data_IF_153460259079
#
_entry.id   IF_153460259079
#
_cell.length_a   1.000
_cell.length_b   1.000
_cell.length_c   1.000
_cell.angle_alpha   90.00
_cell.angle_beta   90.00
_cell.angle_gamma   90.00
#
_symmetry.space_group_name_H-M   'P 1'
#
loop_
_entity.id
_entity.type
_entity.pdbx_description
1 polymer ?
#
# COMPACT_ATOMS: atom_id res chain seq x y z
N UNK A 1 -23.78 0.27 -39.21
CA UNK A 1 -23.54 -0.28 -38.14
C UNK A 1 -22.85 1.10 -37.32
N UNK A 2 -23.14 1.86 -36.22
CA UNK A 2 -22.80 2.99 -36.09
C UNK A 2 -21.40 2.79 -35.42
N UNK A 3 -20.43 3.80 -36.33
CA UNK A 3 -19.13 4.14 -35.58
C UNK A 3 -19.44 5.08 -34.15
N UNK A 4 -19.06 4.22 -33.22
CA UNK A 4 -18.80 5.06 -31.82
C UNK A 4 -17.92 5.46 -31.68
N UNK A 5 -17.86 7.08 -32.12
CA UNK A 5 -16.51 7.53 -31.45
C UNK A 5 -15.61 6.77 -30.25
N UNK A 6 -14.52 6.65 -30.66
CA UNK A 6 -14.15 5.99 -29.27
C UNK A 6 -13.67 7.20 -28.13
N UNK A 7 -13.67 8.51 -28.64
CA UNK A 7 -13.95 9.34 -27.52
C UNK A 7 -15.24 9.37 -26.02
N UNK A 8 -16.36 8.81 -26.57
CA UNK A 8 -16.84 9.08 -25.39
C UNK A 8 -17.21 7.53 -24.58
N UNK A 9 -16.18 6.81 -24.96
CA UNK A 9 -16.19 5.57 -23.82
C UNK A 9 -15.21 6.20 -22.74
N UNK A 10 -15.81 5.30 -21.30
CA UNK A 10 -14.88 5.43 -20.20
C UNK A 10 -13.12 5.44 -20.68
N UNK A 11 -12.50 6.23 -19.80
CA UNK A 11 -11.29 6.20 -19.64
C UNK A 11 -10.28 4.64 -19.99
N UNK A 12 -11.30 4.07 -19.39
CA UNK A 12 -10.90 2.70 -18.89
C UNK A 12 -11.13 1.74 -19.80
N UNK A 13 -11.97 1.44 -20.76
CA UNK A 13 -12.45 1.11 -22.10
C UNK A 13 -11.60 1.93 -23.04
N UNK A 14 -11.34 3.31 -23.40
CA UNK A 14 -10.03 3.47 -23.95
C UNK A 14 -8.82 3.41 -24.15
N UNK A 15 -8.24 2.97 -22.76
CA UNK A 15 -7.31 2.53 -22.23
C UNK A 15 -6.94 0.92 -22.12
N UNK A 16 -7.81 0.12 -22.03
CA UNK A 16 -7.88 -1.03 -22.65
C UNK A 16 -7.68 -1.79 -23.45
N UNK A 17 -8.63 -0.94 -24.92
CA UNK A 17 -8.79 -1.70 -26.09
C UNK A 17 -7.34 -1.82 -26.81
N UNK A 18 -6.28 -0.59 -26.24
CA UNK A 18 -4.74 -0.52 -26.79
C UNK A 18 -3.90 0.12 -26.05
N UNK A 19 -3.10 -0.95 -25.78
CA UNK A 19 -1.72 -1.32 -24.88
C UNK A 19 -0.86 -0.10 -25.43
N UNK A 20 -0.80 0.29 -26.97
CA UNK A 20 0.50 1.07 -27.61
C UNK A 20 -0.40 2.17 -28.39
N UNK A 21 -0.83 2.60 -27.72
CA UNK A 21 -1.82 3.29 -27.89
C UNK A 21 -0.79 5.01 -27.85
N UNK A 22 -0.73 5.43 -29.10
CA UNK A 22 -0.13 7.31 -28.59
C UNK A 22 -0.50 7.97 -27.53
N UNK A 23 -1.72 7.85 -27.22
CA UNK A 23 -2.50 8.18 -25.90
C UNK A 23 -1.80 7.93 -24.47
N UNK A 24 -1.63 6.74 -24.88
CA UNK A 24 -1.08 5.34 -23.18
C UNK A 24 0.39 5.98 -23.27
N UNK A 25 0.89 5.98 -24.37
CA UNK A 25 2.52 6.26 -23.86
C UNK A 25 3.13 7.97 -23.64
N UNK A 26 1.88 8.64 -24.23
CA UNK A 26 2.17 10.10 -23.69
C UNK A 26 1.61 10.05 -22.16
N UNK A 27 0.77 9.56 -21.86
CA UNK A 27 -0.05 9.47 -20.29
C UNK A 27 1.08 9.00 -18.98
N UNK A 28 1.78 7.53 -19.87
CA UNK A 28 2.63 7.02 -19.11
C UNK A 28 3.84 7.69 -18.95
N UNK A 29 4.30 8.22 -20.14
CA UNK A 29 5.54 9.24 -19.96
C UNK A 29 5.45 10.55 -19.14
N UNK A 30 4.66 10.95 -19.26
CA UNK A 30 4.30 11.99 -18.40
C UNK A 30 4.23 11.60 -16.64
N UNK A 31 3.82 10.66 -16.17
CA UNK A 31 3.60 9.70 -15.20
C UNK A 31 5.41 9.85 -14.53
N UNK A 32 5.81 8.84 -15.24
CA UNK A 32 7.21 8.73 -15.70
C UNK A 32 7.68 9.77 -15.31
N UNK A 33 7.95 10.99 -15.99
CA UNK A 33 8.31 11.91 -15.67
C UNK A 33 8.70 12.64 -14.45
N UNK A 34 7.39 12.49 -13.98
CA UNK A 34 7.02 13.30 -12.51
C UNK A 34 7.79 12.09 -11.23
N UNK A 35 7.47 10.79 -11.65
CA UNK A 35 8.12 9.95 -10.88
C UNK A 35 9.51 10.01 -10.60
N UNK A 36 10.16 10.12 -11.62
CA UNK A 36 11.78 10.27 -11.99
C UNK A 36 12.29 11.47 -10.95
N UNK A 37 11.39 12.99 -11.23
CA UNK A 37 11.79 13.59 -10.95
C UNK A 37 11.77 13.72 -9.03
N UNK A 38 10.61 13.07 -8.76
CA UNK A 38 10.62 12.35 -7.46
C UNK A 38 12.14 11.59 -7.15
N UNK A 39 11.93 10.50 -7.64
CA UNK A 39 13.23 9.31 -7.29
C UNK A 39 14.56 10.37 -7.03
N UNK A 40 14.95 11.60 -7.97
CA UNK A 40 16.11 11.85 -8.31
C UNK A 40 16.40 12.84 -6.68
N UNK A 41 15.44 13.49 -6.20
CA UNK A 41 15.20 14.15 -5.18
C UNK A 41 15.58 13.23 -3.50
N UNK A 42 14.82 12.05 -4.05
CA UNK A 42 14.77 11.47 -2.69
C UNK A 42 15.82 10.45 -2.75
N UNK A 43 16.65 10.08 -3.64
CA UNK A 43 17.81 9.27 -3.77
C UNK A 43 18.65 10.03 -2.94
N UNK A 44 18.48 10.96 -3.03
CA UNK A 44 19.98 11.95 -1.88
C UNK A 44 19.82 11.89 -0.19
N UNK A 45 18.67 10.85 -0.13
CA UNK A 45 18.56 10.43 1.47
C UNK A 45 18.88 9.29 1.89
N UNK A 46 18.79 8.33 0.65
CA UNK A 46 18.83 6.90 0.75
C UNK A 46 20.52 6.71 1.47
N UNK A 47 21.38 7.08 0.95
CA UNK A 47 22.69 7.06 2.00
C UNK A 47 22.58 7.33 3.26
N UNK A 48 21.78 7.96 3.32
CA UNK A 48 21.41 8.76 5.14
C UNK A 48 20.64 7.39 5.71
N UNK A 49 19.69 7.13 5.34
CA UNK A 49 18.98 5.98 5.62
C UNK A 49 19.43 4.73 5.88
N UNK A 50 20.34 4.38 5.03
CA UNK A 50 21.46 3.31 5.47
C UNK A 50 22.25 3.13 6.62
N UNK A 51 23.13 4.91 6.51
CA UNK A 51 23.46 4.77 7.73
C UNK A 51 22.68 4.82 8.84
N UNK A 52 21.92 5.31 9.01
CA UNK A 52 20.82 4.88 10.16
C UNK A 52 20.08 3.25 9.96
N UNK A 53 20.27 2.35 9.38
CA UNK A 53 19.61 1.10 9.27
C UNK A 53 21.53 0.19 10.26
N UNK A 54 22.11 0.76 9.34
CA UNK A 54 23.33 0.76 9.97
C UNK A 54 24.04 0.62 11.59
N UNK A 55 23.14 2.04 12.07
CA UNK A 55 23.28 2.13 13.73
C UNK A 55 22.34 1.44 14.56
N UNK A 56 21.17 1.10 13.82
CA UNK A 56 20.08 0.22 14.56
C UNK A 56 20.58 -1.44 14.63
N UNK A 57 21.46 -1.96 13.42
CA UNK A 57 21.53 -3.33 13.42
C UNK A 57 22.82 -3.39 14.71
N UNK A 58 21.94 -4.53 15.70
CA UNK A 58 22.89 -5.13 16.70
C UNK A 58 24.38 -6.19 16.25
N UNK A 59 24.24 -6.29 14.90
CA UNK A 59 25.78 -6.29 14.11
C UNK A 59 26.27 -5.47 13.19
N UNK A 60 27.80 -4.95 13.55
CA UNK A 60 28.68 -4.27 12.67
C UNK A 60 28.85 -5.35 11.47
N UNK A 61 28.19 -5.08 10.19
CA UNK A 61 28.45 -5.73 8.99
C UNK A 61 30.43 -5.26 8.73
N UNK A 62 30.85 -6.32 8.87
CA UNK A 62 32.28 -6.06 8.53
C UNK A 62 32.84 -5.83 7.42
N UNK A 63 31.88 -6.41 6.26
CA UNK A 63 32.08 -5.70 5.04
C UNK A 63 32.76 -4.43 4.36
N UNK A 64 32.52 -3.76 5.49
CA UNK A 64 32.46 -2.28 5.16
C UNK A 64 33.87 -1.50 6.07
N UNK A 65 33.57 -2.10 7.89
CA UNK A 65 34.41 -1.28 8.44
C UNK A 65 35.33 -2.31 8.93
N UNK A 66 35.38 -3.72 8.88
CA UNK A 66 36.45 -5.13 9.01
C UNK A 66 37.49 -4.83 8.29
N UNK A 67 37.21 -4.73 6.76
CA UNK A 67 37.93 -4.90 5.26
C UNK A 67 38.82 -3.42 5.86
N UNK A 68 38.38 -2.13 6.71
CA UNK A 68 39.54 -0.74 6.92
C UNK A 68 40.10 -1.21 7.71
N UNK A 69 39.42 -1.95 9.11
CA UNK A 69 40.79 -2.02 9.66
C UNK A 69 41.64 -3.53 9.79
N UNK A 70 41.50 -4.67 9.02
CA UNK A 70 41.91 -5.60 9.14
C UNK A 70 43.22 -5.25 7.46
N UNK A 71 43.23 -4.80 6.70
CA UNK A 71 43.76 -4.03 5.75
C UNK A 71 44.02 -5.43 4.77
N UNK A 72 43.34 -6.70 5.32
CA UNK A 72 43.11 -7.79 4.36
C UNK A 72 42.13 -7.43 2.90
N UNK A 73 43.19 -7.45 2.07
CA UNK A 73 42.18 -7.60 0.76
C UNK A 73 41.73 -9.06 0.16
N UNK A 74 42.04 -9.63 0.59
CA UNK A 74 41.77 -11.48 -0.07
C UNK A 74 39.96 -11.31 -0.30
N UNK A 75 39.43 -11.85 -0.81
CA UNK A 75 37.66 -11.61 -1.05
C UNK A 75 37.20 -12.88 -0.73
N UNK A 76 38.08 -14.19 -0.19
CA UNK A 76 37.70 -15.75 -0.18
C UNK A 76 38.03 -15.84 1.42
N UNK A 77 38.45 -15.13 2.12
CA UNK A 77 38.62 -15.47 3.89
C UNK A 77 37.35 -15.53 4.45
N UNK A 78 37.38 -16.74 4.94
CA UNK A 78 36.09 -17.48 5.79
C UNK A 78 36.04 -16.44 6.96
N UNK A 79 35.53 -15.22 7.57
CA UNK A 79 35.45 -14.64 8.44
C UNK A 79 35.24 -15.25 9.80
N UNK A 80 35.70 -15.74 10.83
CA UNK A 80 35.38 -16.60 12.09
C UNK A 80 34.33 -15.91 13.26
N UNK A 81 33.18 -16.59 13.23
CA UNK A 81 32.12 -16.71 13.70
C UNK A 81 31.93 -15.41 15.04
N UNK A 82 32.94 -16.59 15.74
CA UNK A 82 33.14 -16.04 17.56
C UNK A 82 34.24 -14.07 17.46
N UNK A 83 34.39 -13.50 15.85
CA UNK A 83 35.09 -12.20 16.20
C UNK A 83 34.02 -11.51 15.98
N UNK A 84 33.03 -11.90 16.01
CA UNK A 84 31.78 -10.54 15.89
C UNK A 84 31.70 -10.16 17.46
N UNK A 85 32.01 -9.36 17.47
CA UNK A 85 31.65 -7.71 18.85
C UNK A 85 30.64 -7.97 18.40
N UNK A 86 29.49 -8.38 19.58
CA UNK A 86 27.98 -8.09 19.87
C UNK A 86 27.97 -6.89 20.57
N UNK A 87 28.04 -5.99 19.68
CA UNK A 87 27.42 -4.37 20.28
C UNK A 87 26.13 -4.40 20.10
N UNK A 88 25.65 -4.00 21.62
CA UNK A 88 24.07 -3.54 21.87
C UNK A 88 24.02 -2.58 21.51
N UNK A 89 23.00 -2.32 20.53
CA UNK A 89 23.02 -0.87 20.08
C UNK A 89 22.14 0.10 20.99
N UNK A 90 22.99 0.84 21.97
CA UNK A 90 21.99 2.13 22.60
C UNK A 90 20.90 2.51 21.72
N UNK A 91 21.56 3.06 20.16
CA UNK A 91 20.28 3.60 19.53
C UNK A 91 18.97 2.87 19.32
N UNK A 92 18.93 1.37 19.52
CA UNK A 92 17.94 0.18 19.27
C UNK A 92 17.19 0.83 20.22
N UNK A 93 17.65 0.89 21.61
CA UNK A 93 17.06 0.95 23.09
C UNK A 93 16.17 1.96 23.11
N UNK A 94 16.57 3.58 22.35
CA UNK A 94 16.60 4.97 22.68
C UNK A 94 15.15 4.56 21.93
N UNK A 95 15.25 4.51 21.09
CA UNK A 95 13.69 3.92 19.55
C UNK A 95 12.72 2.89 20.18
N UNK A 96 13.19 2.84 21.16
CA UNK A 96 11.94 1.46 21.23
C UNK A 96 11.99 2.37 23.03
N UNK A 97 11.93 3.15 23.41
CA UNK A 97 11.51 3.46 24.80
C UNK A 97 11.19 4.63 24.23
N UNK A 98 11.39 5.53 23.50
CA UNK A 98 10.71 6.29 22.31
C UNK A 98 9.10 6.02 21.79
N UNK A 99 9.41 4.51 21.66
CA UNK A 99 8.51 4.06 20.65
C UNK A 99 7.29 3.71 21.52
N UNK A 100 7.48 3.26 22.83
CA UNK A 100 6.31 2.43 24.17
C UNK A 100 5.70 4.37 24.36
N UNK A 101 6.64 5.14 24.61
CA UNK A 101 6.01 6.26 24.48
C UNK A 101 4.91 6.85 23.21
N UNK A 102 5.32 6.92 22.76
CA UNK A 102 4.48 7.54 21.65
C UNK A 102 3.18 6.85 20.89
N UNK A 103 3.15 5.63 21.18
CA UNK A 103 2.19 4.10 21.77
C UNK A 103 1.32 4.00 22.49
N UNK A 104 2.26 4.82 23.26
CA UNK A 104 1.13 4.78 24.53
C UNK A 104 0.13 6.42 24.90
N UNK A 105 0.92 7.07 24.38
CA UNK A 105 0.30 8.81 23.93
C UNK A 105 -0.58 8.49 23.02
N UNK A 106 -0.63 7.89 21.93
CA UNK A 106 -1.70 7.70 20.57
C UNK A 106 -2.74 6.84 20.40
N UNK A 107 -1.82 5.42 21.25
CA UNK A 107 -3.08 4.20 21.59
C UNK A 107 -3.76 3.84 22.77
N UNK A 108 -3.66 4.71 23.98
CA UNK A 108 -4.59 4.53 24.77
C UNK A 108 -5.82 4.88 24.71
N UNK A 109 -5.91 5.62 24.04
CA UNK A 109 -7.32 5.62 23.61
C UNK A 109 -8.50 5.30 22.76
N UNK A 110 -9.40 4.80 23.39
CA UNK A 110 -10.14 4.24 22.61
C UNK A 110 -11.72 5.01 22.61
N UNK A 111 -11.83 5.56 21.20
CA UNK A 111 -11.65 5.26 20.00
C UNK A 111 -10.24 6.44 19.53
N UNK A 112 -9.35 5.69 19.01
CA UNK A 112 -8.28 6.55 18.34
C UNK A 112 -8.35 7.70 18.22
N UNK A 113 -9.46 7.75 16.96
CA UNK A 113 -9.29 9.32 16.59
C UNK A 113 -10.82 9.51 17.28
N UNK A 114 -10.51 10.61 17.84
CA UNK A 114 -11.74 11.58 18.25
C UNK A 114 -12.07 12.41 16.74
N UNK A 115 -13.22 13.01 16.97
CA UNK A 115 -14.42 13.71 15.95
C UNK A 115 -14.96 14.69 16.71
N UNK A 116 -14.77 15.80 17.09
CA UNK A 116 -15.64 16.83 17.50
C UNK A 116 -16.71 17.58 16.50
N UNK A 117 -17.75 17.64 16.61
CA UNK A 117 -18.70 18.20 15.89
C UNK A 117 -18.71 19.52 16.51
N UNK A 118 -18.89 20.41 15.00
CA UNK A 118 -18.80 21.81 15.12
C UNK A 118 -19.74 22.73 15.61
N UNK A 119 -21.40 22.16 15.19
CA UNK A 119 -22.47 22.42 15.98
C UNK A 119 -23.27 21.40 16.45
N UNK A 120 -24.30 21.58 17.67
CA UNK A 120 -25.13 21.12 18.15
C UNK A 120 -25.50 19.98 17.61
N UNK A 121 -25.72 19.97 16.53
CA UNK A 121 -26.33 18.93 15.55
C UNK A 121 -25.60 18.12 15.01
N UNK A 122 -24.45 18.39 15.48
CA UNK A 122 -23.21 17.35 14.63
C UNK A 122 -22.58 16.62 15.70
N UNK A 123 -23.08 16.90 16.96
CA UNK A 123 -22.29 15.68 18.20
C UNK A 123 -22.85 14.30 18.14
N UNK A 124 -24.12 14.40 17.43
CA UNK A 124 -23.96 12.41 17.42
C UNK A 124 -23.51 12.14 16.25
N UNK A 125 -23.60 12.91 15.17
CA UNK A 125 -23.32 12.16 14.09
C UNK A 125 -21.79 11.83 13.80
N UNK A 126 -21.02 12.63 14.51
CA UNK A 126 -19.27 12.68 15.31
C UNK A 126 -19.03 11.77 15.56
N UNK A 127 -19.99 10.82 16.68
CA UNK A 127 -19.68 10.16 17.23
C UNK A 127 -20.51 8.79 16.52
N UNK A 128 -20.88 8.76 15.79
CA UNK A 128 -20.95 7.76 14.60
C UNK A 128 -20.07 7.27 14.15
N UNK A 129 -19.41 8.52 13.62
CA UNK A 129 -17.89 8.67 12.52
C UNK A 129 -17.08 7.50 13.49
N UNK A 130 -16.67 8.21 14.41
CA UNK A 130 -15.98 7.97 15.62
C UNK A 130 -16.04 6.11 15.92
N UNK A 131 -16.89 6.11 16.10
CA UNK A 131 -17.53 3.79 16.55
C UNK A 131 -16.58 3.59 14.98
N UNK A 132 -17.31 4.02 13.90
CA UNK A 132 -17.42 3.01 12.69
C UNK A 132 -15.71 3.59 12.23
N UNK A 133 -15.03 4.31 12.26
CA UNK A 133 -13.52 4.12 12.19
C UNK A 133 -12.71 3.65 13.66
N UNK A 134 -13.18 3.03 14.25
CA UNK A 134 -12.86 2.53 15.08
C UNK A 134 -13.02 0.89 15.09
N UNK A 135 -14.19 0.63 14.50
CA UNK A 135 -14.59 -0.56 13.58
C UNK A 135 -13.66 -1.09 12.75
N UNK A 136 -13.51 -0.19 11.18
CA UNK A 136 -12.57 -0.19 10.90
C UNK A 136 -11.01 -0.45 11.20
N UNK A 137 -10.49 0.08 11.89
CA UNK A 137 -9.41 0.40 12.43
C UNK A 137 -8.89 -1.04 13.61
N UNK A 138 -10.30 -1.39 14.06
CA UNK A 138 -10.19 -3.11 14.46
C UNK A 138 -10.01 -4.10 13.59
N UNK A 139 -10.37 -4.23 12.75
CA UNK A 139 -10.60 -5.06 11.02
C UNK A 139 -8.99 -5.14 11.05
N UNK A 140 -8.58 -3.95 10.55
CA UNK A 140 -7.05 -3.48 9.84
C UNK A 140 -6.33 -3.65 10.24
N UNK A 141 -6.14 -3.67 11.65
CA UNK A 141 -5.14 -3.65 12.78
C UNK A 141 -4.60 -2.13 12.95
N UNK A 142 -5.35 -0.91 12.75
CA UNK A 142 -4.52 0.29 12.36
C UNK A 142 -3.44 0.27 13.60
N UNK A 143 -3.71 -0.15 14.72
CA UNK A 143 -2.51 0.19 15.69
C UNK A 143 -0.92 -0.61 15.77
N UNK A 144 -0.90 -1.75 14.57
CA UNK A 144 0.17 -2.07 13.96
C UNK A 144 0.66 -1.11 12.57
N UNK A 145 -0.39 -1.23 11.59
CA UNK A 145 -0.04 0.41 10.66
C UNK A 145 0.35 1.69 11.53
N UNK A 146 0.21 1.89 13.16
CA UNK A 146 0.91 3.02 13.14
C UNK A 146 2.05 2.97 14.15
N UNK A 147 2.36 2.06 14.39
CA UNK A 147 3.43 1.39 15.00
C UNK A 147 4.51 1.15 13.84
N UNK A 148 4.25 1.03 12.41
CA UNK A 148 4.96 1.00 11.31
C UNK A 148 5.26 2.49 11.14
N UNK A 149 4.06 3.47 10.81
CA UNK A 149 4.53 4.93 10.54
C UNK A 149 5.20 5.12 11.75
N UNK A 150 4.88 5.19 12.57
CA UNK A 150 5.96 5.74 13.80
C UNK A 150 6.89 5.60 14.02
N UNK A 151 7.55 4.32 13.72
CA UNK A 151 9.01 3.39 13.71
C UNK A 151 9.44 4.04 12.86
N UNK A 152 9.29 4.37 11.40
CA UNK A 152 9.46 4.92 10.18
C UNK A 152 9.75 6.12 10.44
N UNK A 153 9.07 7.04 11.33
CA UNK A 153 8.86 8.00 11.10
C UNK A 153 10.24 8.64 12.62
N UNK A 154 10.57 8.09 13.18
CA UNK A 154 11.59 7.69 14.20
C UNK A 154 13.05 7.96 13.67
N UNK A 155 12.85 6.91 12.80
CA UNK A 155 14.26 6.10 12.27
C UNK A 155 14.46 7.24 11.04
N UNK A 156 14.03 7.44 9.71
CA UNK A 156 14.05 8.22 8.68
C UNK A 156 14.12 9.57 9.10
N UNK A 157 12.88 10.15 9.82
CA UNK A 157 12.57 11.52 10.03
C UNK A 157 10.95 11.69 9.28
N UNK A 158 10.61 10.54 8.67
CA UNK A 158 9.35 10.49 7.78
C UNK A 158 8.72 9.07 7.87
N UNK A 159 7.67 9.28 8.69
CA UNK A 159 6.23 7.89 8.59
C UNK A 159 5.70 8.25 7.11
N UNK A 160 5.36 7.38 6.87
CA UNK A 160 3.87 7.56 5.55
C UNK A 160 3.11 6.36 5.69
N UNK A 161 1.76 6.24 5.48
CA UNK A 161 0.36 5.96 5.71
C UNK A 161 -0.35 6.07 4.62
N UNK A 162 -0.69 4.90 3.32
CA UNK A 162 -1.63 5.17 2.70
C UNK A 162 -2.79 4.29 3.12
N UNK A 163 -3.65 5.34 3.06
CA UNK A 163 -5.61 4.95 3.21
C UNK A 163 -5.91 4.18 1.84
N UNK A 164 -7.04 3.01 2.12
CA UNK A 164 -7.85 2.28 0.91
C UNK A 164 -8.91 1.89 1.36
N UNK A 165 -10.09 2.46 0.54
CA UNK A 165 -11.04 1.62 0.72
C UNK A 165 -11.16 0.55 0.38
N UNK A 166 -11.42 -0.78 1.31
CA UNK A 166 -11.38 -2.00 0.92
C UNK A 166 -12.65 -2.62 0.84
N UNK A 167 -13.02 -3.73 0.21
CA UNK A 167 -14.28 -4.63 -0.35
C UNK A 167 -13.36 -5.92 -0.20
N UNK A 168 -13.58 -7.11 0.86
CA UNK A 168 -13.86 -8.52 1.26
C UNK A 168 -14.88 -8.77 0.31
N UNK A 169 -14.59 -9.64 -0.60
CA UNK A 169 -15.99 -10.40 -1.15
C UNK A 169 -15.97 -11.58 -0.46
N UNK A 170 -17.06 -12.12 -0.14
CA UNK A 170 -17.22 -13.25 0.61
C UNK A 170 -18.81 -14.25 0.45
N UNK A 171 -18.69 -15.14 1.51
CA UNK A 171 -20.40 -15.75 1.15
C UNK A 171 -20.92 -15.20 2.29
N UNK A 172 -22.06 -14.24 1.63
CA UNK A 172 -23.30 -13.78 2.64
C UNK A 172 -24.41 -14.52 2.88
N UNK A 173 -24.98 -14.22 3.81
CA UNK A 173 -26.47 -15.03 4.20
C UNK A 173 -27.35 -14.41 3.98
N UNK A 174 -28.34 -13.92 2.52
CA UNK A 174 -29.17 -13.20 2.98
C UNK A 174 -30.65 -14.24 2.96
N UNK A 175 -31.60 -13.25 3.54
CA UNK A 175 -32.86 -14.23 3.91
C UNK A 175 -33.42 -14.66 2.02
N UNK A 176 -34.04 -15.86 1.82
CA UNK A 176 -34.21 -16.34 0.20
C UNK A 176 -34.98 -16.03 0.08
N UNK A 177 -35.00 -15.92 -1.40
CA UNK A 177 -35.96 -15.40 -2.21
C UNK A 177 -37.35 -15.81 -1.67
N UNK A 178 -37.64 -16.61 -1.20
CA UNK A 178 -38.87 -17.46 -1.29
C UNK A 178 -39.51 -16.65 0.10
N UNK A 179 -39.14 -15.98 1.20
CA UNK A 179 -39.25 -15.04 1.87
C UNK A 179 -39.98 -13.79 1.74
N UNK A 180 -39.74 -13.57 0.25
CA UNK A 180 -40.23 -12.06 -0.25
C UNK A 180 -42.01 -11.97 -0.36
N UNK A 181 -42.93 -13.18 -0.10
CA UNK A 181 -43.97 -13.39 0.28
C UNK A 181 -44.66 -13.68 1.78
N UNK A 182 -45.54 -12.22 2.20
CA UNK A 182 -45.18 -12.17 3.18
C UNK A 182 -46.19 -13.56 3.83
N UNK A 183 -47.06 -14.27 3.05
CA UNK A 183 -47.95 -14.96 3.36
C UNK A 183 -46.86 -16.46 3.76
N UNK A 184 -46.11 -16.66 3.16
CA UNK A 184 -44.97 -17.88 3.11
C UNK A 184 -43.77 -17.40 4.40
N UNK A 185 -43.99 -15.98 4.55
CA UNK A 185 -43.01 -16.01 5.69
C UNK A 185 -43.53 -15.91 7.28
N UNK A 186 -44.59 -15.73 7.40
CA UNK A 186 -46.05 -16.46 8.35
C UNK A 186 -45.78 -17.89 8.67
N UNK A 187 -46.34 -18.13 7.39
CA UNK A 187 -46.48 -19.74 7.38
C UNK A 187 -44.77 -20.47 8.15
N UNK A 188 -44.04 -20.30 7.18
CA UNK A 188 -42.91 -20.78 7.77
C UNK A 188 -42.53 -20.75 9.01
N UNK A 189 -42.96 -19.64 10.03
CA UNK A 189 -42.82 -19.15 11.14
C UNK A 189 -43.40 -19.63 11.91
N UNK A 190 -44.78 -20.60 11.56
CA UNK A 190 -45.74 -20.84 12.50
C UNK A 190 -45.16 -22.48 12.56
N UNK A 191 -44.63 -23.06 11.64
CA UNK A 191 -44.64 -24.22 11.71
C UNK A 191 -42.85 -24.85 12.06
N UNK A 192 -42.08 -23.29 12.60
CA UNK A 192 -41.11 -23.77 13.57
C UNK A 192 -39.67 -23.99 12.31
N UNK A 193 -39.92 -23.90 11.12
CA UNK A 193 -38.60 -24.09 10.33
C UNK A 193 -37.99 -22.81 10.50
N UNK A 194 -36.46 -23.01 10.54
CA UNK A 194 -35.81 -21.84 10.60
C UNK A 194 -35.56 -21.23 9.52
N UNK A 195 -35.33 -19.83 9.68
CA UNK A 195 -35.30 -19.21 8.24
C UNK A 195 -34.28 -19.88 6.82
N UNK A 196 -34.58 -20.27 5.61
CA UNK A 196 -33.82 -20.56 4.80
C UNK A 196 -33.18 -19.24 4.91
N UNK A 197 -31.54 -19.27 4.75
CA UNK A 197 -30.71 -18.10 4.52
C UNK A 197 -30.11 -19.14 3.73
N UNK A 198 -30.14 -18.08 1.87
CA UNK A 198 -29.55 -18.52 1.03
C UNK A 198 -27.93 -17.86 0.78
N UNK A 199 -27.39 -18.74 0.45
CA UNK A 199 -25.42 -18.45 0.40
C UNK A 199 -25.56 -17.73 -0.86
N UNK A 200 -25.39 -16.12 -0.75
CA UNK A 200 -24.42 -15.40 -2.15
C UNK A 200 -23.30 -15.12 -1.80
N UNK A 201 -22.97 -15.02 -3.04
CA UNK A 201 -21.37 -14.05 -3.08
C UNK A 201 -21.40 -13.04 -3.30
N UNK A 202 -21.07 -12.23 -2.57
CA UNK A 202 -20.78 -10.48 -2.24
C UNK A 202 -19.97 -10.22 -1.08
N UNK A 203 -20.45 -8.61 -0.99
CA UNK A 203 -19.54 -7.90 -0.01
C UNK A 203 -19.70 -7.94 1.38
N UNK A 204 -19.05 -9.00 2.00
CA UNK A 204 -18.80 -9.83 3.07
C UNK A 204 -18.72 -8.14 4.37
N UNK A 205 -17.35 -7.68 3.86
CA UNK A 205 -16.91 -6.36 4.47
C UNK A 205 -16.47 -5.42 3.89
N UNK A 206 -16.92 -3.48 4.17
CA UNK A 206 -16.13 -3.11 3.79
C UNK A 206 -15.19 -1.95 4.75
N UNK A 207 -14.59 -1.72 4.58
CA UNK A 207 -13.32 -0.91 5.79
C UNK A 207 -12.42 -0.07 5.32
N UNK A 208 -11.79 1.02 5.98
CA UNK A 208 -10.51 1.67 5.36
C UNK A 208 -9.63 0.58 6.09
N UNK A 209 -8.96 0.45 5.18
CA UNK A 209 -7.68 0.47 5.56
C UNK A 209 -6.10 0.76 5.21
N UNK A 210 -5.31 0.74 6.33
CA UNK A 210 -4.54 1.79 6.94
C UNK A 210 -3.19 1.14 6.44
N UNK A 211 -2.28 1.21 5.38
CA UNK A 211 -1.04 0.61 4.92
C UNK A 211 -0.03 1.06 5.51
N UNK A 212 1.38 1.15 6.23
CA UNK A 212 2.53 1.45 6.19
C UNK A 212 3.23 1.20 5.10
N UNK A 213 3.74 2.62 4.58
CA UNK A 213 4.67 2.67 3.10
C UNK A 213 6.25 2.70 3.64
N UNK A 214 6.81 2.10 2.83
CA UNK A 214 8.71 1.82 3.05
C UNK A 214 9.28 3.35 2.34
N UNK A 215 9.44 4.47 2.99
CA UNK A 215 9.97 5.74 3.28
C UNK A 215 11.12 5.17 1.61
N UNK A 216 11.58 4.49 1.48
CA UNK A 216 12.82 4.28 0.30
C UNK A 216 11.71 3.94 -1.17
N UNK A 217 10.54 3.82 -0.77
CA UNK A 217 9.15 3.70 -1.88
C UNK A 217 8.57 4.23 -1.63
N UNK A 218 8.25 5.68 -1.33
CA UNK A 218 7.65 7.13 -1.36
C UNK A 218 8.51 8.13 -2.33
N UNK A 219 7.29 8.69 -3.25
CA UNK A 219 7.80 9.57 -3.76
C UNK A 219 6.94 10.85 -4.00
N UNK A 220 6.92 11.58 -2.99
CA UNK A 220 6.23 12.55 -2.99
C UNK A 220 6.94 13.73 -4.37
N UNK A 221 6.22 14.92 -4.26
CA UNK A 221 6.43 15.75 -5.19
C UNK A 221 7.43 17.04 -4.26
N UNK A 222 8.80 17.19 -4.85
CA UNK A 222 9.89 17.83 -4.43
C UNK A 222 9.97 19.09 -4.43
N UNK A 223 8.45 19.85 -4.93
CA UNK A 223 8.46 21.54 -5.09
C UNK A 223 7.57 21.64 -3.61
N UNK A 224 6.70 20.88 -2.76
CA UNK A 224 6.59 21.04 -2.02
C UNK A 224 6.78 20.35 -0.70
N UNK A 225 7.12 21.13 0.58
CA UNK A 225 7.58 20.44 1.59
C UNK A 225 6.39 19.59 2.20
N UNK A 226 7.13 18.18 3.02
CA UNK A 226 6.81 16.56 2.70
C UNK A 226 5.55 17.19 3.75
N UNK A 227 5.24 17.87 4.63
CA UNK A 227 4.23 18.10 5.56
C UNK A 227 2.96 18.55 5.33
N UNK A 228 3.14 18.98 3.54
CA UNK A 228 2.08 19.82 2.74
C UNK A 228 1.82 18.96 1.75
N UNK A 229 1.42 17.98 2.25
CA UNK A 229 1.11 17.10 0.57
C UNK A 229 0.15 17.49 0.46
N UNK A 230 -1.10 17.98 0.94
CA UNK A 230 -2.38 18.53 0.21
C UNK A 230 -1.97 19.50 -0.82
N UNK A 231 -0.89 20.24 -1.18
CA UNK A 231 -0.46 21.69 -2.31
C UNK A 231 0.47 20.77 -2.95
N UNK A 232 0.70 19.56 -3.14
CA UNK A 232 1.59 18.82 -4.02
C UNK A 232 0.33 18.44 -5.00
N UNK A 233 1.27 18.46 -6.61
CA UNK A 233 0.92 18.47 -7.39
C UNK A 233 0.58 16.56 -7.77
N UNK A 234 1.35 16.08 -7.35
CA UNK A 234 1.37 14.56 -7.63
C UNK A 234 2.02 13.73 -6.02
N UNK A 235 1.75 12.44 -5.75
CA UNK A 235 2.43 11.63 -4.63
C UNK A 235 2.57 10.24 -5.29
N UNK A 236 3.79 9.72 -4.93
CA UNK A 236 3.59 8.29 -5.99
C UNK A 236 4.22 7.62 -4.73
N UNK A 237 4.01 6.25 -4.07
CA UNK A 237 4.47 5.34 -3.62
C UNK A 237 4.62 3.68 -4.47
N UNK A 238 5.46 2.59 -4.16
CA UNK A 238 5.47 1.61 -4.70
C UNK A 238 4.56 -0.05 -3.12
N UNK A 239 4.11 -0.47 -3.97
CA UNK A 239 3.58 -1.66 -3.29
C UNK A 239 4.32 -3.18 -3.78
N UNK A 240 4.05 -3.42 -3.21
CA UNK A 240 4.33 -5.38 -3.96
C UNK A 240 3.13 -6.08 -3.91
N UNK A 241 2.39 -6.42 -4.82
CA UNK A 241 1.78 -7.64 -4.50
C UNK A 241 1.35 -8.63 -5.46
N UNK A 242 1.03 -9.85 -5.22
CA UNK A 242 0.77 -11.30 -5.60
C UNK A 242 0.11 -10.71 -7.29
N UNK A 243 0.28 -11.45 -8.22
CA UNK A 243 -0.48 -11.87 -9.22
C UNK A 243 -2.27 -12.14 -8.71
N UNK A 244 -2.36 -12.62 -7.90
CA UNK A 244 -3.58 -13.30 -7.39
C UNK A 244 -4.50 -11.93 -6.86
N UNK A 245 -3.97 -11.36 -6.41
CA UNK A 245 -4.26 -10.13 -5.67
C UNK A 245 -4.84 -8.83 -6.26
N UNK A 246 -3.99 -8.89 -7.67
CA UNK A 246 -4.26 -7.98 -8.48
C UNK A 246 -5.60 -8.94 -9.31
N UNK A 247 -5.75 -9.88 -9.64
CA UNK A 247 -6.66 -10.63 -10.27
C UNK A 247 -8.58 -10.24 -9.60
N UNK A 248 -8.08 -10.52 -8.26
CA UNK A 248 -9.24 -10.62 -7.21
C UNK A 248 -10.08 -8.29 -7.52
N UNK A 249 -8.83 -7.96 -8.14
CA UNK A 249 -9.57 -6.80 -7.85
C UNK A 249 -9.05 -5.85 -9.42
N UNK A 250 -9.21 -7.02 -10.38
CA UNK A 250 -9.81 -6.43 -11.72
C UNK A 250 -11.24 -5.84 -11.58
N UNK A 251 -11.85 -5.11 -12.93
CA UNK A 251 -12.80 -4.19 -12.82
C UNK A 251 -14.00 -5.32 -13.11
N UNK A 252 -13.89 -6.42 -13.68
CA UNK A 252 -14.57 -7.46 -13.69
C UNK A 252 -15.36 -7.58 -12.56
N UNK A 253 -14.68 -7.67 -11.56
CA UNK A 253 -14.57 -8.69 -10.09
C UNK A 253 -15.55 -7.21 -9.38
N UNK A 254 -15.23 -5.86 -9.79
CA UNK A 254 -15.57 -4.53 -8.78
C UNK A 254 -14.69 -4.21 -8.74
N UNK A 255 -13.48 -4.20 -8.76
CA UNK A 255 -12.12 -3.50 -8.73
C UNK A 255 -11.61 -2.54 -9.56
N UNK A 256 -10.29 -1.73 -9.06
CA UNK A 256 -9.95 -0.45 -10.30
C UNK A 256 -8.84 -0.71 -10.73
N UNK A 257 -8.36 -1.88 -11.24
CA UNK A 257 -7.49 -2.54 -12.07
C UNK A 257 -8.14 -2.76 -13.23
N UNK A 258 -7.50 -2.45 -14.46
CA UNK A 258 -7.86 -3.12 -15.74
C UNK A 258 -6.48 -3.44 -16.54
N UNK A 259 -6.67 -4.13 -17.79
CA UNK A 259 -5.24 -4.68 -18.41
C UNK A 259 -4.37 -5.64 -17.67
N UNK A 260 -4.74 -5.94 -16.73
CA UNK A 260 -4.19 -7.02 -15.81
C UNK A 260 -3.30 -8.14 -16.86
N UNK A 261 -4.26 -8.91 -17.55
CA UNK A 261 -3.49 -9.63 -18.55
C UNK A 261 -2.58 -9.55 -19.64
N UNK A 262 -2.27 -8.15 -20.03
CA UNK A 262 -1.21 -7.86 -20.66
C UNK A 262 0.46 -7.71 -19.73
N UNK A 263 -0.12 -7.83 -18.09
CA UNK A 263 1.24 -7.77 -17.14
C UNK A 263 2.41 -9.19 -17.94
N UNK A 264 3.48 -8.76 -18.24
CA UNK A 264 4.38 -9.92 -18.44
C UNK A 264 4.73 -10.97 -17.57
N UNK A 265 4.72 -12.19 -17.28
CA UNK A 265 5.39 -13.20 -16.44
C UNK A 265 6.57 -12.29 -15.68
N UNK A 266 6.52 -11.82 -14.61
CA UNK A 266 7.92 -11.73 -13.75
C UNK A 266 9.00 -11.82 -13.75
N UNK A 267 9.92 -11.46 -14.62
CA UNK A 267 10.96 -12.15 -14.86
C UNK A 267 11.65 -11.57 -13.71
N UNK A 268 12.34 -12.47 -13.07
CA UNK A 268 12.94 -12.50 -12.01
C UNK A 268 14.46 -11.43 -12.07
N UNK A 269 14.81 -11.47 -13.06
CA UNK A 269 16.27 -10.77 -13.87
C UNK A 269 16.49 -9.35 -13.90
N UNK A 270 15.13 -8.41 -13.87
CA UNK A 270 15.10 -6.95 -14.02
C UNK A 270 15.29 -6.46 -12.64
N UNK A 271 15.14 -6.58 -11.19
CA UNK A 271 15.29 -6.84 -10.33
C UNK A 271 16.29 -5.99 -9.41
N UNK A 272 17.61 -6.44 -9.75
CA UNK A 272 18.65 -6.13 -8.98
C UNK A 272 18.98 -4.51 -8.80
N UNK A 273 18.51 -3.83 -10.01
CA UNK A 273 18.98 -2.60 -9.66
C UNK A 273 18.45 -1.44 -9.12
N UNK A 274 17.11 -1.42 -8.28
CA UNK A 274 16.62 -0.58 -7.64
C UNK A 274 16.32 -1.25 -6.02
N UNK A 275 17.12 -2.11 -5.62
CA UNK A 275 16.95 -2.48 -4.76
C UNK A 275 17.89 -2.39 -3.39
N UNK A 276 17.68 -1.37 -2.89
CA UNK A 276 18.34 -0.41 -1.47
C UNK A 276 17.82 -0.41 -0.39
N UNK A 277 15.84 -0.58 -0.49
CA UNK A 277 15.49 -0.66 0.51
C UNK A 277 15.62 -1.85 1.61
N UNK A 278 14.56 -1.99 2.58
CA UNK A 278 14.34 -2.82 3.86
C UNK A 278 14.35 -4.71 3.12
N UNK A 279 13.62 -4.74 1.80
CA UNK A 279 13.31 -5.46 0.99
C UNK A 279 14.09 -6.51 0.77
N UNK A 280 15.75 -5.87 0.69
CA UNK A 280 16.88 -6.70 0.48
C UNK A 280 16.95 -7.43 1.40
N UNK A 281 17.03 -7.31 2.53
CA UNK A 281 16.83 -8.69 3.63
C UNK A 281 15.67 -9.29 3.69
N UNK A 282 14.30 -8.51 3.55
CA UNK A 282 13.73 -9.73 3.88
C UNK A 282 13.54 -10.80 2.38
N UNK A 283 13.99 -10.60 1.16
CA UNK A 283 14.03 -11.22 0.01
C UNK A 283 15.12 -12.43 -0.30
N UNK A 284 16.25 -11.94 0.76
CA UNK A 284 17.89 -12.57 0.86
C UNK A 284 17.26 -13.83 1.56
N UNK A 285 16.38 -13.90 2.90
CA UNK A 285 16.64 -14.39 3.90
C UNK A 285 14.97 -15.60 3.90
N UNK A 286 13.96 -14.97 3.09
CA UNK A 286 12.62 -15.75 2.86
C UNK A 286 12.85 -16.36 1.69
N UNK A 287 13.45 -16.40 1.03
CA UNK A 287 13.72 -17.01 -0.03
C UNK A 287 12.49 -16.94 -1.14
N UNK A 288 12.03 -15.86 -1.49
CA UNK A 288 10.22 -15.21 -2.11
C UNK A 288 11.29 -15.12 -3.99
N UNK A 289 12.55 -15.45 -3.92
CA UNK A 289 12.52 -15.87 -5.18
C UNK A 289 12.49 -17.35 -6.18
N UNK A 290 11.50 -18.18 -4.74
CA UNK A 290 11.25 -19.40 -5.35
C UNK A 290 10.29 -19.55 -6.47
N UNK A 291 10.11 -20.19 -7.06
CA UNK A 291 8.75 -20.44 -7.76
C UNK A 291 7.68 -21.28 -6.94
N UNK A 292 6.65 -21.24 -6.72
CA UNK A 292 5.69 -22.22 -6.44
C UNK A 292 5.32 -23.05 -7.09
N UNK A 293 4.28 -22.39 -8.18
CA UNK A 293 4.05 -23.48 -9.63
C UNK A 293 4.10 -22.46 -11.03
N UNK A 294 4.26 -23.79 -12.11
CA UNK A 294 4.18 -23.00 -12.81
C UNK A 294 3.18 -21.55 -13.45
N UNK A 295 2.41 -22.39 -12.67
CA UNK A 295 1.24 -20.97 -13.01
C UNK A 295 1.24 -19.64 -12.03
N UNK A 296 2.35 -19.56 -11.24
CA UNK A 296 2.39 -18.72 -10.21
C UNK A 296 3.46 -17.45 -11.44
N UNK A 297 2.91 -16.55 -11.47
CA UNK A 297 3.37 -14.95 -11.84
C UNK A 297 3.86 -14.29 -11.26
N UNK A 298 4.24 -14.56 -9.85
CA UNK A 298 4.88 -14.18 -8.87
C UNK A 298 4.25 -12.50 -8.40
N UNK A 299 5.24 -11.80 -7.31
CA UNK A 299 4.90 -10.50 -7.09
C UNK A 299 5.37 -9.78 -8.14
N UNK A 300 4.37 -8.49 -8.20
CA UNK A 300 4.34 -7.47 -9.11
C UNK A 300 4.88 -6.33 -8.37
N UNK A 301 5.54 -5.27 -8.84
CA UNK A 301 5.87 -3.61 -8.13
C UNK A 301 4.91 -2.55 -8.42
N UNK A 302 3.72 -2.96 -8.12
CA UNK A 302 2.57 -1.66 -8.20
C UNK A 302 3.28 -0.24 -7.66
N UNK A 303 2.99 0.62 -8.49
CA UNK A 303 3.59 1.64 -8.44
C UNK A 303 1.74 3.07 -8.76
N UNK A 304 1.32 3.04 -7.54
CA UNK A 304 0.62 4.35 -7.36
C UNK A 304 0.99 5.24 -7.32
N UNK A 305 0.26 6.22 -8.22
CA UNK A 305 0.55 7.54 -8.06
C UNK A 305 -0.68 8.26 -8.27
N UNK A 306 -1.13 9.28 -7.26
CA UNK A 306 -2.03 10.47 -7.36
C UNK A 306 -1.58 11.86 -8.00
N UNK A 307 -2.52 11.80 -8.96
CA UNK A 307 -2.07 13.36 -9.41
C UNK A 307 -3.15 14.25 -9.85
N UNK A 308 -2.69 15.32 -9.08
CA UNK A 308 -4.23 16.38 -9.48
C UNK A 308 -3.53 16.80 -11.30
N UNK A 309 -4.81 17.00 -12.25
CA UNK A 309 -4.55 16.75 -13.66
C UNK A 309 -6.05 17.91 -14.36
N UNK A 310 -5.61 18.59 -14.95
CA UNK A 310 -6.55 19.43 -15.88
C UNK A 310 -6.74 18.54 -17.33
N UNK A 311 -7.85 17.85 -17.61
CA UNK A 311 -8.10 16.35 -18.12
C UNK A 311 -7.35 17.24 -20.13
N UNK A 312 -8.09 18.00 -20.08
CA UNK A 312 -7.63 18.93 -21.84
C UNK A 312 -5.95 19.09 -22.16
N UNK A 313 -5.46 19.17 -20.54
CA UNK A 313 -3.35 19.38 -20.53
C UNK A 313 -3.30 17.85 -20.90
N UNK A 314 -3.87 17.28 -20.10
CA UNK A 314 -3.68 15.36 -20.56
C UNK A 314 -4.21 14.79 -21.90
N UNK A 315 -5.23 15.55 -22.92
CA UNK A 315 -5.53 14.85 -23.57
C UNK A 315 -7.04 13.99 -22.99
N UNK A 316 -7.30 14.33 -21.77
CA UNK A 316 -8.47 13.01 -21.93
C UNK A 316 -9.79 13.39 -21.87
N UNK A 317 -10.23 15.16 -22.16
CA UNK A 317 -11.36 15.36 -22.23
C UNK A 317 -11.15 16.74 -22.51
N UNK A 318 -11.95 17.43 -23.11
CA UNK A 318 -11.70 18.38 -23.34
C UNK A 318 -12.25 19.95 -21.88
N UNK A 319 -12.09 18.86 -20.69
CA UNK A 319 -12.52 20.11 -20.01
C UNK A 319 -11.21 21.00 -19.50
N UNK A 320 -11.31 22.17 -18.99
CA UNK A 320 -10.17 22.93 -18.67
C UNK A 320 -9.87 23.27 -17.49
N UNK A 321 -10.80 22.51 -16.23
CA UNK A 321 -10.49 22.81 -15.05
C UNK A 321 -9.84 21.34 -14.58
N UNK A 322 -9.17 21.62 -13.55
CA UNK A 322 -8.45 20.68 -12.38
C UNK A 322 -9.65 20.00 -11.43
#
# INVERSE_FOLDING_TARGET
>A
MPHIEVKDQSLATRLSINPQSDEHRTLVGRLRSRLDLSRRNMSNRYDSWDTVDENIKGFIDLSRRARLADGSIDPNMLEMPFQRAIVVPMSLAILQTRMTGLMSIFGNRVPMIQIDGRGPEDVKPAKLIESVIDYDGQQTQAYLALYGLLQDSEKYGIGIMHDTWEQEPGWVFKPSKLMNNPLARNFLRSIGFPLLRDREWGTLSEFNRWQPVDPFFFWPDPRVPMGDVKNAEFIGHRNFRSFTWLLERKVENGGPFFNIDALPRAVQEARKTEQRSRDRFIRKQFGLTEKADEKDRGFYALDHIQVKLIPNEWKLSTEKRP
#
